data_IF_813184168797
#
_entry.id   IF_813184168797
#
_cell.length_a   1.000
_cell.length_b   1.000
_cell.length_c   1.000
_cell.angle_alpha   90.00
_cell.angle_beta   90.00
_cell.angle_gamma   90.00
#
_symmetry.space_group_name_H-M   'P 1'
#
loop_
_entity.id
_entity.type
_entity.pdbx_description
1 polymer ?
#
# COMPACT_ATOMS: atom_id res chain seq x y z
N UNK A 1 -8.13 13.64 -12.07
CA UNK A 1 -9.40 13.43 -11.11
C UNK A 1 -9.39 13.34 -9.62
N UNK A 2 -9.32 13.24 -8.47
CA UNK A 2 -9.35 13.12 -7.72
C UNK A 2 -9.61 11.45 -7.17
N UNK A 3 -8.78 10.75 -6.59
CA UNK A 3 -9.14 9.01 -6.87
C UNK A 3 -9.24 8.66 -5.19
N UNK A 4 -10.52 8.03 -4.40
CA UNK A 4 -10.12 8.15 -3.17
C UNK A 4 -10.51 6.35 -3.06
N UNK A 5 -9.16 5.86 -2.50
CA UNK A 5 -8.48 4.56 -2.47
C UNK A 5 -8.84 4.30 -1.09
N UNK A 6 -9.40 3.05 -0.56
CA UNK A 6 -9.52 2.07 -0.02
C UNK A 6 -8.59 0.84 0.41
N UNK A 7 -7.25 1.30 1.13
CA UNK A 7 -6.11 0.15 0.91
C UNK A 7 -5.88 -0.48 2.18
N UNK A 8 -5.35 -1.66 1.96
CA UNK A 8 -4.75 -2.61 2.82
C UNK A 8 -3.66 -2.41 2.83
N UNK A 9 -2.95 -2.08 3.59
CA UNK A 9 -1.28 -2.60 3.76
C UNK A 9 -0.66 -3.80 5.09
N UNK A 10 -0.24 -4.63 4.34
CA UNK A 10 0.31 -5.82 4.94
C UNK A 10 1.99 -5.64 5.23
N UNK A 11 2.38 -5.63 6.32
CA UNK A 11 3.94 -5.94 6.19
C UNK A 11 4.36 -7.07 6.89
N UNK A 12 5.47 -7.80 6.54
CA UNK A 12 5.93 -8.73 7.50
C UNK A 12 7.38 -8.56 7.52
N UNK A 13 8.15 -8.74 8.20
CA UNK A 13 10.00 -8.62 8.79
C UNK A 13 10.20 -9.90 9.06
N UNK A 14 11.38 -10.38 8.69
CA UNK A 14 12.22 -11.54 8.75
C UNK A 14 12.23 -11.62 10.21
N UNK A 15 12.46 -10.98 11.53
CA UNK A 15 12.27 -10.85 12.93
C UNK A 15 10.71 -11.24 13.46
N UNK A 16 10.12 -12.24 12.34
CA UNK A 16 8.67 -12.37 12.39
C UNK A 16 7.55 -11.36 12.91
N UNK A 17 8.08 -10.15 12.75
CA UNK A 17 7.04 -9.15 13.02
C UNK A 17 6.24 -9.14 11.71
N UNK A 18 4.52 -8.86 11.92
CA UNK A 18 3.69 -8.89 11.10
C UNK A 18 2.75 -7.49 11.38
N UNK A 19 2.47 -6.43 10.41
CA UNK A 19 1.53 -5.52 10.48
C UNK A 19 0.62 -5.32 9.67
N UNK A 20 -0.65 -4.92 10.29
CA UNK A 20 -1.98 -5.16 9.55
C UNK A 20 -2.12 -3.44 9.47
N UNK A 21 -2.78 -3.00 8.39
CA UNK A 21 -3.36 -1.57 8.80
C UNK A 21 -4.26 -1.54 7.51
N UNK A 22 -5.77 -0.31 7.69
CA UNK A 22 -6.22 0.03 6.49
C UNK A 22 -6.00 1.53 6.38
N UNK A 23 -6.07 2.17 5.19
CA UNK A 23 -5.92 3.55 4.76
C UNK A 23 -6.75 4.01 3.52
N UNK A 24 -7.23 5.05 4.51
CA UNK A 24 -8.16 5.95 3.10
C UNK A 24 -7.53 6.85 2.86
N UNK A 25 -6.96 6.64 1.30
CA UNK A 25 -6.15 7.76 0.19
C UNK A 25 -6.80 8.20 -0.27
N UNK A 26 -6.78 9.46 -0.30
CA UNK A 26 -7.14 10.49 -1.49
C UNK A 26 -6.16 11.06 -2.45
N UNK A 27 -5.54 10.29 -3.65
CA UNK A 27 -4.84 11.10 -4.89
C UNK A 27 -5.24 11.98 -5.71
N UNK A 28 -4.81 13.03 -5.46
CA UNK A 28 -4.88 14.41 -6.36
C UNK A 28 -5.08 14.06 -8.08
N UNK A 29 -3.34 13.21 -8.37
CA UNK A 29 -3.00 12.53 -9.58
C UNK A 29 -2.88 11.37 -10.30
N UNK A 30 -3.79 10.50 -10.39
CA UNK A 30 -4.01 9.54 -10.72
C UNK A 30 -3.36 9.08 -12.34
N UNK A 31 -2.54 8.65 -12.85
CA UNK A 31 -1.48 8.92 -14.00
C UNK A 31 -1.73 7.39 -14.55
N UNK A 32 -2.04 5.94 -13.86
CA UNK A 32 -2.24 4.89 -14.29
C UNK A 32 -1.59 4.12 -13.07
N UNK A 33 -1.27 2.39 -13.31
CA UNK A 33 -0.90 1.96 -11.98
C UNK A 33 0.01 1.60 -11.84
N UNK A 34 1.00 1.99 -12.64
CA UNK A 34 2.73 2.23 -12.15
C UNK A 34 2.74 3.50 -11.01
N UNK A 35 2.02 4.72 -11.24
CA UNK A 35 1.97 5.61 -10.94
C UNK A 35 0.90 5.51 -8.99
N UNK A 36 0.11 4.66 -9.42
CA UNK A 36 -0.75 4.49 -8.42
C UNK A 36 0.31 3.49 -7.01
N UNK A 37 0.82 2.56 -7.53
CA UNK A 37 1.64 1.52 -6.76
C UNK A 37 2.92 2.60 -6.29
N UNK A 38 3.25 3.08 -7.23
CA UNK A 38 4.45 4.31 -6.29
C UNK A 38 3.95 5.23 -5.45
N UNK A 39 2.88 5.55 -5.38
CA UNK A 39 2.18 6.97 -4.44
C UNK A 39 1.83 5.92 -3.00
N UNK A 40 1.02 4.45 -3.80
CA UNK A 40 0.61 3.74 -2.50
C UNK A 40 2.22 3.31 -1.49
N UNK A 41 3.19 3.03 -2.18
CA UNK A 41 4.60 2.91 -1.70
C UNK A 41 4.68 3.70 -0.28
N UNK A 42 3.81 4.82 -0.35
CA UNK A 42 4.55 5.59 0.57
C UNK A 42 3.29 4.99 2.28
N UNK A 43 2.91 4.68 1.85
CA UNK A 43 2.16 4.07 3.31
C UNK A 43 2.19 2.64 3.84
N UNK A 44 3.34 2.05 3.18
CA UNK A 44 3.77 0.60 3.40
C UNK A 44 4.80 0.70 4.42
N UNK A 45 5.04 0.02 5.45
CA UNK A 45 6.29 0.45 6.87
C UNK A 45 5.34 0.74 8.07
N UNK A 46 5.31 0.06 9.06
CA UNK A 46 5.45 0.82 10.24
C UNK A 46 5.80 1.32 11.17
N UNK A 47 7.12 1.23 11.01
CA UNK A 47 8.51 2.16 11.33
C UNK A 47 8.94 1.21 12.71
N UNK A 48 8.66 -0.49 11.94
CA UNK A 48 9.70 -1.54 13.07
C UNK A 48 11.06 -1.53 12.53
N UNK A 49 11.07 -1.58 10.78
CA UNK A 49 12.68 -1.42 10.64
C UNK A 49 13.21 -0.46 10.62
N UNK A 50 12.82 0.84 11.16
CA UNK A 50 13.49 2.08 11.24
C UNK A 50 14.78 2.24 11.39
N UNK A 51 16.03 2.50 10.87
CA UNK A 51 17.52 2.04 11.50
C UNK A 51 18.08 1.06 11.33
N UNK A 52 17.49 -0.55 10.71
CA UNK A 52 17.76 -2.16 10.78
C UNK A 52 17.00 -2.51 9.68
N UNK A 53 17.92 -3.06 8.29
CA UNK A 53 17.98 -4.31 7.34
C UNK A 53 17.12 -5.48 8.09
N UNK A 54 15.47 -4.97 8.03
CA UNK A 54 14.89 -6.27 8.59
C UNK A 54 14.66 -7.22 7.66
N UNK A 55 14.60 -7.24 6.53
CA UNK A 55 14.30 -7.79 5.36
C UNK A 55 12.62 -7.51 5.22
N UNK A 56 12.27 -6.94 4.78
CA UNK A 56 10.83 -6.13 4.92
C UNK A 56 10.39 -6.78 3.97
N UNK A 57 8.96 -6.95 3.47
CA UNK A 57 8.04 -7.44 2.75
C UNK A 57 7.02 -6.87 2.94
N UNK A 58 6.46 -5.69 2.34
CA UNK A 58 5.10 -4.97 2.14
C UNK A 58 4.57 -5.66 0.64
N UNK A 59 2.96 -5.25 1.54
CA UNK A 59 1.86 -5.99 -0.02
C UNK A 59 0.88 -4.81 0.67
N UNK A 60 0.30 -4.32 -0.30
CA UNK A 60 -0.70 -2.99 -0.87
C UNK A 60 -2.05 -4.11 -1.39
N UNK A 61 -2.94 -3.76 -1.03
CA UNK A 61 -4.43 -4.35 -1.60
C UNK A 61 -5.31 -3.16 -1.78
N UNK A 62 -6.33 -3.18 -2.44
CA UNK A 62 -6.67 -1.92 -3.10
C UNK A 62 -8.27 -2.90 -2.64
N UNK A 63 -9.04 -1.92 -1.61
CA UNK A 63 -10.47 -2.36 -0.88
C UNK A 63 -11.37 -1.89 -1.52
N UNK A 64 -11.17 -0.71 -1.78
CA UNK A 64 -12.07 0.15 -2.10
C UNK A 64 -11.59 1.13 -3.46
N UNK A 65 -11.97 1.57 -4.35
CA UNK A 65 -12.22 2.92 -5.11
C UNK A 65 -13.37 3.05 -6.17
N UNK A 66 -14.04 4.01 -5.40
CA UNK A 66 -15.87 4.27 -6.01
C UNK A 66 -15.34 4.67 -7.53
N UNK A 67 -14.50 5.77 -7.69
CA UNK A 67 -13.78 6.20 -9.46
C UNK A 67 -13.53 5.34 -10.13
N UNK A 68 -12.96 4.44 -9.57
CA UNK A 68 -12.50 3.06 -11.13
C UNK A 68 -12.34 1.31 -10.18
N UNK A 69 -13.82 0.93 -9.74
CA UNK A 69 -14.30 -0.06 -9.34
C UNK A 69 -13.37 -1.42 -10.30
N UNK A 70 -12.77 -1.33 -11.16
CA UNK A 70 -11.77 -2.15 -11.53
C UNK A 70 -10.42 -2.52 -10.61
N UNK A 71 -10.14 -1.59 -10.05
CA UNK A 71 -8.72 -1.48 -9.24
C UNK A 71 -9.09 -2.23 -7.95
N UNK A 72 -10.48 -2.19 -7.80
CA UNK A 72 -10.76 -3.28 -6.12
C UNK A 72 -10.56 -4.79 -6.34
N UNK A 73 -9.71 -4.98 -5.55
CA UNK A 73 -8.90 -6.71 -5.56
C UNK A 73 -7.31 -6.58 -5.94
N UNK A 74 -6.53 -5.48 -6.65
CA UNK A 74 -5.78 -5.48 -7.35
C UNK A 74 -4.61 -5.59 -6.14
N UNK A 75 -3.77 -6.28 -6.00
CA UNK A 75 -2.08 -5.69 -4.98
C UNK A 75 -1.08 -5.77 -5.60
N UNK A 76 -0.17 -5.46 -4.99
CA UNK A 76 0.98 -4.91 -5.40
C UNK A 76 1.77 -5.71 -3.84
N UNK A 77 3.18 -5.80 -4.38
CA UNK A 77 3.83 -6.59 -2.75
C UNK A 77 5.74 -6.01 -3.57
N UNK A 78 6.36 -5.68 -2.55
CA UNK A 78 8.03 -4.84 -2.66
C UNK A 78 8.15 -5.55 -1.29
N UNK A 79 9.89 -5.84 -1.65
CA UNK A 79 10.43 -6.56 -0.91
C UNK A 79 12.44 -6.47 -1.37
#
# INVERSE_FOLDING_TARGET
>A
MALNLTIKVENAYSDGHESEQTHTVTMERFRGEEDLWEQLFEYTGDGHGDGRDLGSLHTVTVLGCPEYPELVGLSNEWG
#
